data_IF_559069227605
#
_entry.id   IF_559069227605
#
_cell.length_a   1.000
_cell.length_b   1.000
_cell.length_c   1.000
_cell.angle_alpha   90.00
_cell.angle_beta   90.00
_cell.angle_gamma   90.00
#
_symmetry.space_group_name_H-M   'P 1'
#
loop_
_entity.id
_entity.type
_entity.pdbx_description
1 polymer ?
#
# COMPACT_ATOMS: atom_id res chain seq x y z
N UNK A 1 15.25 -4.21 22.36
CA UNK A 1 14.24 -3.40 20.94
C UNK A 1 15.04 -3.74 19.94
N UNK A 2 14.08 -4.91 19.04
CA UNK A 2 14.94 -5.15 18.02
C UNK A 2 14.07 -3.70 16.69
N UNK A 3 14.84 -3.61 15.38
CA UNK A 3 14.01 -2.68 14.27
C UNK A 3 14.33 -3.88 13.26
N UNK A 4 12.93 -3.75 12.63
CA UNK A 4 12.27 -4.16 10.93
C UNK A 4 12.76 -3.15 9.83
N UNK A 5 12.74 -3.84 9.01
CA UNK A 5 12.81 -2.84 7.98
C UNK A 5 12.02 -3.98 7.06
N UNK A 6 10.73 -3.43 5.82
CA UNK A 6 9.85 -3.96 5.26
C UNK A 6 9.67 -3.20 3.78
N UNK A 7 9.70 -3.73 3.11
CA UNK A 7 9.09 -3.64 1.30
C UNK A 7 7.71 -3.37 1.28
N UNK A 8 7.08 -2.48 1.05
CA UNK A 8 5.51 -1.87 0.85
C UNK A 8 5.47 -1.01 -0.37
N UNK A 9 3.84 -1.30 -0.65
CA UNK A 9 3.92 -0.60 -1.87
C UNK A 9 2.11 0.21 -1.45
N UNK A 10 1.88 1.39 -2.09
CA UNK A 10 0.57 2.00 -1.79
C UNK A 10 -0.42 1.27 -3.12
N UNK A 11 -1.60 1.13 -3.17
CA UNK A 11 -2.25 0.52 -3.52
C UNK A 11 -2.51 1.75 -5.06
N UNK A 12 -3.30 1.38 -6.06
CA UNK A 12 -3.45 2.07 -7.09
C UNK A 12 -4.88 2.63 -6.71
N UNK A 13 -4.78 3.95 -6.78
CA UNK A 13 -6.41 4.61 -6.74
C UNK A 13 -7.02 4.58 -8.37
N UNK A 14 -6.22 5.66 -9.16
CA UNK A 14 -6.53 6.29 -10.18
C UNK A 14 -5.21 5.64 -11.43
N UNK A 15 -5.84 5.29 -12.67
CA UNK A 15 -4.75 4.79 -13.29
C UNK A 15 -5.19 5.72 -14.90
N UNK A 16 -4.96 6.52 -15.74
CA UNK A 16 -5.13 7.15 -17.10
C UNK A 16 -4.14 6.22 -18.01
N UNK A 17 -5.08 5.48 -19.07
CA UNK A 17 -4.94 4.58 -20.16
C UNK A 17 -5.20 5.73 -21.87
N UNK A 18 -4.03 5.64 -22.51
CA UNK A 18 -4.68 6.28 -23.67
C UNK A 18 -3.66 5.74 -24.89
N UNK A 19 -4.47 5.22 -25.71
CA UNK A 19 -4.29 4.51 -26.49
C UNK A 19 -3.38 3.52 -26.96
N UNK A 20 -3.58 2.06 -25.42
CA UNK A 20 -3.36 1.56 -25.12
C UNK A 20 -2.11 1.67 -24.38
N UNK A 21 -1.70 2.85 -23.82
CA UNK A 21 -0.77 2.75 -22.79
C UNK A 21 -0.73 3.50 -21.47
N UNK A 22 -0.43 2.91 -20.56
CA UNK A 22 -0.18 3.34 -19.47
C UNK A 22 0.29 4.82 -19.36
N UNK A 23 -0.19 5.60 -19.42
CA UNK A 23 -0.44 7.35 -19.22
C UNK A 23 -0.18 8.13 -17.77
N UNK A 24 -0.94 7.81 -16.71
CA UNK A 24 -0.88 8.49 -15.62
C UNK A 24 -1.28 7.18 -14.58
N UNK A 25 -0.46 7.20 -13.40
CA UNK A 25 -0.51 6.37 -12.73
C UNK A 25 -0.66 6.87 -10.91
N UNK A 26 -1.79 6.90 -10.00
CA UNK A 26 -1.53 7.63 -8.90
C UNK A 26 -1.71 6.45 -7.87
N UNK A 27 -0.57 6.53 -6.72
CA UNK A 27 -1.54 5.57 -5.45
C UNK A 27 -1.76 6.40 -4.64
N UNK A 28 -2.18 5.57 -3.48
CA UNK A 28 -2.88 6.08 -2.70
C UNK A 28 -2.08 7.24 -1.42
N UNK A 29 -0.77 6.80 -1.60
CA UNK A 29 0.55 7.10 -0.83
C UNK A 29 1.09 7.73 -2.06
N UNK A 30 1.40 9.14 -2.64
CA UNK A 30 2.24 9.27 -3.07
C UNK A 30 4.11 9.81 -2.96
N UNK A 31 3.82 10.19 -1.52
CA UNK A 31 5.39 10.36 -0.90
C UNK A 31 5.65 9.43 0.50
N UNK A 32 6.73 10.31 0.63
CA UNK A 32 7.28 9.12 2.02
C UNK A 32 6.64 10.20 3.12
N UNK A 33 5.94 11.37 3.42
CA UNK A 33 5.50 12.17 4.05
C UNK A 33 3.53 11.46 4.54
N UNK A 34 3.24 11.68 3.14
CA UNK A 34 1.80 10.98 3.41
C UNK A 34 1.67 9.59 3.79
N UNK A 35 2.59 8.82 3.38
CA UNK A 35 3.04 7.25 3.77
C UNK A 35 2.80 7.05 5.07
N UNK A 36 4.15 8.15 5.89
CA UNK A 36 4.58 8.26 7.16
C UNK A 36 3.64 7.99 8.14
N UNK A 37 2.80 9.42 7.69
CA UNK A 37 1.31 9.70 8.58
C UNK A 37 0.72 8.53 8.63
N UNK A 38 0.16 8.36 7.57
CA UNK A 38 -1.43 7.18 7.42
C UNK A 38 -0.25 5.54 8.28
N UNK A 39 0.76 5.77 8.78
CA UNK A 39 1.08 4.34 8.69
C UNK A 39 1.52 4.54 11.04
N UNK A 40 1.75 5.85 11.23
CA UNK A 40 1.49 6.00 12.57
C UNK A 40 0.19 5.75 12.97
N UNK A 41 -1.01 6.66 12.02
CA UNK A 41 -2.05 6.97 12.18
C UNK A 41 -2.77 5.46 12.94
N UNK A 42 -2.47 4.66 12.11
CA UNK A 42 -2.58 3.10 12.45
C UNK A 42 -2.12 2.66 13.34
N UNK A 43 -1.23 2.67 13.70
CA UNK A 43 -0.34 1.95 14.75
C UNK A 43 -0.77 2.94 15.76
N UNK A 44 -1.41 4.22 16.24
CA UNK A 44 -1.85 4.55 16.88
C UNK A 44 -3.31 4.25 17.16
N UNK A 45 -4.06 3.60 16.44
CA UNK A 45 -5.13 3.13 16.51
C UNK A 45 -5.13 1.84 17.08
N UNK A 46 -4.32 1.04 16.86
CA UNK A 46 -4.15 0.00 17.49
C UNK A 46 -4.10 0.09 18.68
N UNK A 47 -3.03 1.11 19.36
CA UNK A 47 -2.39 1.43 20.69
C UNK A 47 -3.76 1.76 21.29
N UNK A 48 -5.01 2.90 20.49
CA UNK A 48 -5.77 2.85 21.23
C UNK A 48 -6.62 1.34 21.34
N UNK A 49 -7.02 0.79 20.84
CA UNK A 49 -7.82 -0.68 20.68
C UNK A 49 -6.98 -1.85 21.63
N UNK A 50 -5.82 -1.46 21.22
CA UNK A 50 -5.48 -2.25 22.82
C UNK A 50 -5.31 -1.88 24.35
N UNK A 51 -5.86 -0.36 24.65
CA UNK A 51 -6.07 0.54 25.77
C UNK A 51 -7.18 0.33 26.11
N UNK A 52 -8.14 -0.43 25.06
CA UNK A 52 -9.58 -0.48 25.35
C UNK A 52 -9.83 -2.26 25.20
N UNK A 53 -9.19 -2.92 25.52
CA UNK A 53 -9.33 -4.11 24.96
C UNK A 53 -10.18 -5.03 24.11
N UNK A 54 -10.29 -3.71 23.28
CA UNK A 54 -11.11 -4.11 21.90
C UNK A 54 -10.66 -3.92 20.73
N UNK A 55 -10.58 -5.29 19.84
CA UNK A 55 -10.09 -5.54 18.79
C UNK A 55 -11.48 -5.99 17.54
N UNK A 56 -11.13 -5.18 16.38
CA UNK A 56 -12.81 -5.82 15.36
C UNK A 56 -12.64 -7.04 14.45
N UNK A 57 -11.83 -8.08 15.14
CA UNK A 57 -11.73 -9.18 14.39
C UNK A 57 -10.36 -9.82 15.40
N UNK A 58 -8.87 -9.23 15.55
CA UNK A 58 -8.24 -10.18 16.27
C UNK A 58 -6.87 -9.06 16.59
N UNK A 59 -6.29 -9.40 17.58
CA UNK A 59 -5.25 -8.44 17.97
C UNK A 59 -3.96 -8.83 16.88
N UNK A 60 -3.95 -7.74 15.97
CA UNK A 60 -2.39 -8.18 15.00
C UNK A 60 -0.81 -8.67 15.52
N UNK A 61 -0.38 -9.23 15.51
CA UNK A 61 0.91 -9.70 16.03
C UNK A 61 2.03 -9.55 15.31
N UNK A 62 1.80 -8.98 14.25
CA UNK A 62 3.35 -7.82 13.56
C UNK A 62 2.84 -6.93 12.57
N UNK A 63 3.43 -5.50 12.47
CA UNK A 63 3.15 -4.50 11.47
C UNK A 63 2.50 -5.09 10.37
N UNK A 64 3.21 -5.97 9.29
CA UNK A 64 2.65 -6.62 8.35
C UNK A 64 1.02 -6.77 8.16
N UNK A 65 0.69 -7.46 9.18
CA UNK A 65 -0.47 -7.76 9.81
C UNK A 65 -1.66 -6.46 9.55
N UNK A 66 -0.94 -5.42 10.53
CA UNK A 66 -1.22 -4.15 10.57
C UNK A 66 -1.67 -2.85 9.11
N UNK A 67 -0.17 -3.37 8.71
CA UNK A 67 -0.49 -2.87 7.42
C UNK A 67 -1.00 -3.16 6.25
N UNK A 68 -0.97 -4.50 5.79
CA UNK A 68 -1.29 -6.02 4.95
C UNK A 68 -2.99 -6.20 5.55
N UNK A 69 -3.02 -6.20 6.64
CA UNK A 69 -4.47 -6.67 6.73
C UNK A 69 -5.64 -6.25 7.54
N UNK A 70 -5.13 -5.15 8.41
CA UNK A 70 -6.42 -4.05 9.06
C UNK A 70 -6.76 -2.90 8.30
N UNK A 71 -5.76 -2.16 6.94
CA UNK A 71 -6.11 -1.46 6.30
C UNK A 71 -6.05 -1.26 4.81
N UNK A 72 -5.97 -2.39 4.53
CA UNK A 72 -6.31 -2.91 2.82
C UNK A 72 -5.58 -2.14 1.27
N UNK A 73 -4.70 -0.57 2.13
CA UNK A 73 -4.55 0.01 1.12
C UNK A 73 -3.00 -0.12 0.75
N UNK A 74 -2.08 -1.03 1.40
CA UNK A 74 -0.58 -1.25 1.52
C UNK A 74 -0.52 -2.78 1.45
N UNK A 75 0.36 -2.90 -0.02
CA UNK A 75 0.94 -4.93 -0.18
C UNK A 75 2.14 -4.87 0.10
N UNK A 76 2.61 -6.01 0.24
CA UNK A 76 4.01 -6.37 0.73
C UNK A 76 4.67 -6.21 -0.39
N UNK A 77 4.12 -6.44 -1.94
CA UNK A 77 4.54 -6.94 -3.17
C UNK A 77 3.66 -6.17 -4.31
N UNK A 78 4.38 -5.68 -5.26
CA UNK A 78 4.28 -5.37 -6.57
C UNK A 78 3.06 -6.09 -7.18
N UNK A 79 3.16 -7.20 -7.53
CA UNK A 79 2.21 -8.39 -7.81
C UNK A 79 0.86 -8.52 -6.95
N UNK A 80 0.63 -7.98 -5.58
CA UNK A 80 -0.27 -7.99 -4.54
C UNK A 80 -0.80 -6.97 -5.05
N UNK A 81 -0.44 -5.30 -5.14
CA UNK A 81 -1.01 -4.66 -6.04
C UNK A 81 -2.11 -4.98 -7.07
N UNK A 82 -1.17 -5.73 -8.14
CA UNK A 82 -1.98 -5.55 -8.84
C UNK A 82 -3.07 -6.80 -9.19
N UNK A 83 -2.75 -7.65 -8.11
CA UNK A 83 -4.07 -9.04 -7.90
C UNK A 83 -5.08 -8.06 -7.17
N UNK A 84 -4.80 -6.56 -6.75
CA UNK A 84 -5.94 -6.13 -5.47
C UNK A 84 -7.54 -6.34 -5.89
N UNK A 85 -8.62 -6.99 -4.88
CA UNK A 85 -9.96 -6.30 -5.69
C UNK A 85 -10.53 -4.89 -5.35
N UNK A 86 -9.92 -4.26 -4.84
CA UNK A 86 -10.57 -2.59 -4.93
C UNK A 86 -11.09 -1.99 -6.19
N UNK A 87 -12.09 -1.61 -6.28
CA UNK A 87 -12.07 -0.84 -7.14
C UNK A 87 -11.30 0.40 -7.63
N UNK A 88 -10.71 0.30 -8.86
CA UNK A 88 -9.92 1.46 -8.97
C UNK A 88 -10.77 2.64 -10.26
N UNK A 89 -10.25 3.35 -10.52
CA UNK A 89 -10.34 4.58 -11.53
C UNK A 89 -9.69 4.63 -12.71
N UNK A 90 -10.24 3.95 -13.44
CA UNK A 90 -9.51 3.35 -14.87
C UNK A 90 -10.34 4.41 -16.21
N UNK A 91 -9.60 4.81 -16.91
CA UNK A 91 -9.72 5.16 -18.22
C UNK A 91 -9.71 4.70 -19.38
N UNK A 92 -10.37 4.66 -20.51
CA UNK A 92 -10.38 3.99 -21.53
C UNK A 92 -10.70 2.42 -21.78
N UNK A 93 -11.01 2.03 -20.08
CA UNK A 93 -11.31 0.40 -20.65
C UNK A 93 -12.88 0.32 -19.41
N UNK A 94 -13.96 1.07 -19.93
CA UNK A 94 -15.03 0.85 -18.77
C UNK A 94 -15.66 -0.44 -18.44
N UNK A 95 -14.74 -1.53 -19.07
CA UNK A 95 -15.33 -3.06 -18.23
C UNK A 95 -14.28 -3.37 -17.59
N UNK A 96 -13.39 -2.21 -16.96
CA UNK A 96 -12.75 -2.57 -15.93
C UNK A 96 -12.93 -1.87 -15.15
N UNK A 97 -12.72 -2.27 -13.66
CA UNK A 97 -13.26 -1.43 -12.62
C UNK A 97 -11.90 -2.20 -11.71
N UNK A 98 -10.76 -2.82 -11.86
CA UNK A 98 -9.69 -3.26 -11.26
C UNK A 98 -8.70 -4.02 -11.86
N UNK A 99 -7.18 -4.08 -11.36
CA UNK A 99 -5.95 -3.71 -12.35
C UNK A 99 -5.51 -5.13 -12.92
N UNK A 100 -6.42 -6.31 -12.46
CA UNK A 100 -6.02 -7.78 -12.84
C UNK A 100 -6.80 -8.01 -14.34
N UNK A 101 -8.27 -7.04 -14.29
CA UNK A 101 -8.78 -7.40 -15.23
C UNK A 101 -8.16 -6.86 -16.87
N UNK A 102 -7.03 -5.95 -16.72
CA UNK A 102 -6.85 -5.43 -17.55
C UNK A 102 -5.93 -6.33 -18.60
N UNK A 103 -5.21 -5.85 -19.53
CA UNK A 103 -4.33 -6.43 -20.71
C UNK A 103 -2.72 -6.91 -19.80
N UNK A 104 -2.25 -7.73 -20.15
CA UNK A 104 -1.17 -8.30 -19.69
C UNK A 104 0.30 -7.21 -19.83
N UNK A 105 0.16 -6.36 -20.71
CA UNK A 105 0.74 -5.43 -21.89
C UNK A 105 0.34 -3.98 -21.27
N UNK A 106 -1.00 -3.70 -20.57
CA UNK A 106 -1.05 -2.95 -19.39
C UNK A 106 -0.51 -2.81 -17.66
N UNK A 107 -0.78 -4.33 -17.49
CA UNK A 107 -0.30 -4.83 -16.35
C UNK A 107 1.23 -4.63 -16.03
N UNK A 108 2.08 -5.08 -17.28
CA UNK A 108 3.11 -5.02 -17.03
C UNK A 108 3.55 -3.35 -17.21
N UNK A 109 2.97 -3.02 -17.76
CA UNK A 109 3.92 -1.10 -17.52
C UNK A 109 3.44 -0.90 -16.36
N UNK A 110 1.98 -1.49 -15.61
CA UNK A 110 2.17 -0.81 -14.07
C UNK A 110 3.20 -1.37 -13.73
N UNK A 111 3.31 -2.27 -12.97
CA UNK A 111 4.48 -2.96 -12.32
C UNK A 111 5.87 -2.41 -12.50
N UNK A 112 5.92 -1.88 -13.86
CA UNK A 112 7.31 -1.20 -14.00
C UNK A 112 6.98 0.18 -13.48
N UNK A 113 5.71 1.29 -13.15
CA UNK A 113 5.66 2.69 -12.87
C UNK A 113 5.39 2.57 -10.92
N UNK A 114 4.74 1.01 -10.60
CA UNK A 114 4.35 1.04 -9.15
C UNK A 114 5.90 1.70 -8.33
N UNK A 115 5.44 2.73 -7.74
CA UNK A 115 6.55 3.51 -6.53
C UNK A 115 6.08 2.26 -5.15
N UNK A 116 7.55 1.90 -4.89
CA UNK A 116 7.55 1.08 -3.38
C UNK A 116 8.46 2.45 -2.35
N UNK A 117 8.01 1.72 -1.13
CA UNK A 117 8.61 2.68 0.04
C UNK A 117 8.93 1.25 1.00
N UNK A 118 10.52 1.72 1.47
CA UNK A 118 10.86 0.99 2.87
C UNK A 118 10.57 1.53 3.97
N UNK A 119 9.88 0.68 4.96
CA UNK A 119 9.48 0.69 6.31
C UNK A 119 10.40 0.56 7.69
N UNK A 120 11.40 1.24 8.28
CA UNK A 120 11.33 1.05 9.15
C UNK A 120 10.67 1.19 10.41
N UNK A 121 10.61 0.10 11.20
CA UNK A 121 9.66 0.51 12.60
C UNK A 121 10.53 -0.41 13.92
N UNK A 122 10.11 -0.34 15.15
CA UNK A 122 10.21 -0.93 16.44
C UNK A 122 9.42 -2.35 16.22
N UNK A 123 9.99 -3.45 16.65
CA UNK A 123 8.93 -4.44 16.44
C UNK A 123 8.41 -4.48 18.02
N UNK A 124 8.43 -4.19 18.96
CA UNK A 124 8.10 -3.92 20.28
C UNK A 124 6.49 -2.96 20.53
N UNK A 125 6.81 -2.04 20.14
CA UNK A 125 5.37 -1.44 19.62
C UNK A 125 5.10 -0.59 18.78
N UNK A 126 5.41 -0.79 17.77
CA UNK A 126 5.12 -0.60 16.26
C UNK A 126 5.30 0.81 15.81
N UNK A 127 5.96 1.41 16.56
CA UNK A 127 6.87 2.74 16.58
C UNK A 127 7.25 3.08 14.93
N UNK A 128 7.20 4.06 14.24
CA UNK A 128 7.48 4.34 12.41
C UNK A 128 9.01 4.69 12.35
N UNK A 129 9.57 4.67 12.18
CA UNK A 129 11.34 5.19 12.58
C UNK A 129 11.22 5.70 11.44
N UNK A 130 11.33 4.97 10.02
CA UNK A 130 11.48 5.85 8.51
C UNK A 130 11.02 5.38 7.73
N UNK A 131 10.59 6.35 6.56
CA UNK A 131 10.09 5.83 5.23
C UNK A 131 10.88 6.23 3.96
N UNK A 132 11.62 5.88 3.80
CA UNK A 132 11.93 6.01 2.41
C UNK A 132 11.43 5.17 0.76
N UNK A 133 11.90 6.16 0.08
CA UNK A 133 11.66 5.72 -1.21
C UNK A 133 12.09 4.50 -1.92
N UNK A 134 11.34 3.71 -2.11
CA UNK A 134 12.63 2.01 -2.83
C UNK A 134 13.45 3.01 -4.25
N UNK A 135 12.74 3.44 -4.92
CA UNK A 135 12.63 4.60 -6.22
C UNK A 135 13.21 5.97 -5.94
N UNK A 136 14.74 5.99 -5.51
CA UNK A 136 15.24 7.22 -5.50
C UNK A 136 15.86 7.59 -6.57
N UNK A 137 15.16 9.24 -7.00
CA UNK A 137 15.24 9.71 -8.43
C UNK A 137 16.66 9.30 -9.17
#
# INVERSE_FOLDING_TARGET
MSVKKIKVYPQINTMSIVGGKLDALTQEYENTKDLKTALEGWVNMIKKYDSVGYYPLVKPEFISEVLVGAFSNIKLTKKAVIADNNYQNISDYPQCNRVFQLPNEIKTQILKRLSGYFVSYQTDNWEILSVESIDNP
#
